data_IF_187085042135
#
_entry.id   IF_187085042135
#
_cell.length_a   1.000
_cell.length_b   1.000
_cell.length_c   1.000
_cell.angle_alpha   90.00
_cell.angle_beta   90.00
_cell.angle_gamma   90.00
#
_symmetry.space_group_name_H-M   'P 1'
#
loop_
_entity.id
_entity.type
_entity.pdbx_description
1 polymer ?
#
# COMPACT_ATOMS: atom_id res chain seq x y z
N UNK A 1 -7.07 -42.06 16.84
CA UNK A 1 -7.70 -42.29 17.66
C UNK A 1 -8.27 -40.64 18.08
N UNK A 2 -9.62 -40.22 17.65
CA UNK A 2 -10.78 -40.60 16.95
C UNK A 2 -10.70 -39.78 15.48
N UNK A 3 -11.18 -40.89 14.46
CA UNK A 3 -11.96 -40.65 13.28
C UNK A 3 -12.83 -41.75 13.35
N UNK A 4 -14.19 -41.61 13.88
CA UNK A 4 -15.30 -42.99 13.76
C UNK A 4 -16.16 -42.27 14.11
N UNK A 5 -16.64 -40.96 13.50
CA UNK A 5 -18.18 -40.81 14.28
C UNK A 5 -18.25 -39.78 12.96
N UNK A 6 -19.35 -40.21 12.36
CA UNK A 6 -20.23 -40.10 11.51
C UNK A 6 -20.12 -40.18 9.83
N UNK A 7 -19.96 -41.43 9.67
CA UNK A 7 -20.11 -41.43 8.20
C UNK A 7 -21.47 -42.55 8.21
N UNK A 8 -22.26 -42.33 9.47
CA UNK A 8 -23.86 -42.38 9.74
C UNK A 8 -25.12 -41.57 9.61
N UNK A 9 -25.54 -40.95 8.09
CA UNK A 9 -26.09 -40.67 7.23
C UNK A 9 -26.45 -41.04 5.67
N UNK A 10 -26.11 -42.26 5.41
CA UNK A 10 -27.05 -42.70 4.36
C UNK A 10 -28.13 -43.62 4.95
N UNK A 11 -28.84 -43.28 5.15
CA UNK A 11 -30.35 -44.10 4.69
C UNK A 11 -31.62 -43.69 5.33
N UNK A 12 -32.56 -42.71 4.33
CA UNK A 12 -33.51 -43.20 3.79
C UNK A 12 -33.99 -43.40 2.74
N UNK A 13 -34.27 -44.00 2.61
CA UNK A 13 -35.59 -45.23 2.25
C UNK A 13 -36.31 -44.23 1.12
N UNK A 14 -36.73 -44.69 -0.29
CA UNK A 14 -37.78 -45.58 -0.87
C UNK A 14 -39.04 -44.83 -0.46
N UNK A 15 -40.00 -44.20 -1.64
CA UNK A 15 -39.93 -44.40 -3.27
C UNK A 15 -40.98 -44.12 -3.97
N UNK A 16 -41.20 -44.21 -5.05
CA UNK A 16 -41.83 -43.58 -5.80
C UNK A 16 -43.63 -44.16 -6.21
N UNK A 17 -44.74 -43.02 -5.70
CA UNK A 17 -45.79 -43.46 -6.08
C UNK A 17 -46.05 -43.13 -6.91
N UNK A 18 -47.05 -43.65 -7.67
CA UNK A 18 -47.94 -43.90 -9.22
C UNK A 18 -49.02 -43.45 -8.57
N UNK A 19 -49.87 -42.35 -8.88
CA UNK A 19 -51.04 -41.40 -8.21
C UNK A 19 -51.70 -40.34 -9.27
N UNK A 20 -52.82 -40.48 -9.88
CA UNK A 20 -53.11 -40.20 -10.95
C UNK A 20 -53.61 -38.70 -10.17
N UNK A 21 -53.48 -37.47 -11.32
CA UNK A 21 -53.35 -36.13 -10.86
C UNK A 21 -53.92 -35.59 -12.24
N UNK A 22 -53.98 -36.03 -13.46
CA UNK A 22 -54.38 -35.35 -14.76
C UNK A 22 -55.26 -34.65 -14.55
N UNK A 23 -55.85 -33.18 -13.54
CA UNK A 23 -56.54 -32.04 -13.52
C UNK A 23 -56.50 -31.19 -12.60
N UNK A 24 -55.58 -30.06 -13.21
CA UNK A 24 -54.95 -29.36 -12.48
C UNK A 24 -54.11 -28.35 -13.35
N UNK A 25 -53.22 -28.68 -13.74
CA UNK A 25 -52.39 -27.79 -14.03
C UNK A 25 -52.43 -27.08 -15.24
N UNK A 26 -53.20 -27.28 -16.07
CA UNK A 26 -53.50 -26.17 -17.25
C UNK A 26 -53.81 -24.60 -16.73
N UNK A 27 -54.30 -24.51 -16.06
CA UNK A 27 -54.73 -23.38 -15.44
C UNK A 27 -53.44 -22.77 -14.32
N UNK A 28 -52.43 -23.13 -13.42
CA UNK A 28 -51.28 -23.14 -12.79
C UNK A 28 -50.50 -23.06 -13.69
N UNK A 29 -50.09 -23.75 -14.70
CA UNK A 29 -48.97 -23.29 -15.37
C UNK A 29 -49.06 -22.35 -16.75
N UNK A 30 -50.39 -22.00 -17.20
CA UNK A 30 -50.43 -20.91 -17.54
C UNK A 30 -50.50 -19.45 -17.02
N UNK A 31 -51.17 -19.43 -15.99
CA UNK A 31 -50.73 -18.39 -14.50
C UNK A 31 -49.11 -19.04 -14.19
N UNK A 32 -48.32 -19.38 -14.54
CA UNK A 32 -47.17 -19.43 -14.20
C UNK A 32 -46.30 -19.19 -15.16
N UNK A 33 -46.96 -19.27 -16.62
CA UNK A 33 -46.29 -18.45 -18.32
C UNK A 33 -46.69 -17.82 -18.11
N UNK A 34 -48.07 -17.12 -17.63
CA UNK A 34 -48.36 -15.61 -17.69
C UNK A 34 -47.43 -14.62 -16.82
N UNK A 35 -46.84 -14.99 -15.64
CA UNK A 35 -46.06 -14.78 -15.10
C UNK A 35 -44.55 -14.85 -15.63
N UNK A 36 -44.37 -15.61 -16.70
CA UNK A 36 -43.00 -15.36 -17.04
C UNK A 36 -43.43 -14.98 -18.28
N UNK A 37 -44.19 -13.35 -18.42
CA UNK A 37 -43.43 -12.62 -19.28
C UNK A 37 -41.81 -12.64 -19.65
N UNK A 38 -41.24 -13.09 -20.41
CA UNK A 38 -39.66 -12.24 -20.67
C UNK A 38 -39.71 -10.83 -20.71
N UNK A 39 -39.76 -10.54 -19.75
CA UNK A 39 -39.02 -9.51 -19.50
C UNK A 39 -37.33 -9.07 -20.18
N UNK A 40 -37.52 -8.89 -21.49
CA UNK A 40 -36.74 -8.58 -22.40
C UNK A 40 -36.38 -7.06 -22.02
N UNK A 41 -35.17 -7.36 -20.71
CA UNK A 41 -34.71 -5.98 -20.15
C UNK A 41 -33.93 -5.71 -21.62
N UNK A 42 -34.33 -4.09 -21.59
CA UNK A 42 -34.32 -3.63 -22.52
C UNK A 42 -32.75 -3.30 -22.46
N UNK A 43 -32.38 -2.94 -23.48
CA UNK A 43 -31.41 -2.56 -23.93
C UNK A 43 -30.31 -1.41 -23.27
N UNK A 44 -31.20 -0.48 -22.47
CA UNK A 44 -31.41 0.71 -21.83
C UNK A 44 -31.09 -0.12 -20.23
N UNK A 45 -32.04 -0.72 -20.18
CA UNK A 45 -31.71 -1.01 -18.50
C UNK A 45 -30.52 -1.87 -18.25
N UNK A 46 -30.35 -2.31 -19.23
CA UNK A 46 -28.99 -3.60 -19.13
C UNK A 46 -27.53 -2.60 -19.07
N UNK A 47 -27.62 -1.28 -19.84
CA UNK A 47 -26.34 -0.30 -19.70
C UNK A 47 -27.05 0.61 -18.65
N UNK A 48 -28.15 0.91 -17.88
CA UNK A 48 -28.64 1.73 -16.73
C UNK A 48 -27.93 0.63 -15.85
N UNK A 49 -28.08 -0.39 -15.51
CA UNK A 49 -27.56 -1.60 -14.58
C UNK A 49 -26.20 -1.80 -14.49
N UNK A 50 -25.28 -1.89 -15.71
CA UNK A 50 -23.92 -2.15 -15.91
C UNK A 50 -23.62 -0.61 -15.09
N UNK A 51 -24.15 0.27 -15.81
CA UNK A 51 -23.37 1.97 -14.92
C UNK A 51 -23.66 2.06 -13.44
N UNK A 52 -25.29 1.93 -13.16
CA UNK A 52 -25.03 1.89 -11.69
C UNK A 52 -23.72 0.74 -11.00
N UNK A 53 -23.97 -0.51 -11.34
CA UNK A 53 -22.83 -1.96 -10.67
C UNK A 53 -21.53 -0.86 -10.84
N UNK A 54 -20.97 -0.60 -12.03
CA UNK A 54 -19.76 0.38 -11.80
C UNK A 54 -19.66 1.65 -11.12
N UNK A 55 -20.43 2.16 -10.52
CA UNK A 55 -20.66 3.40 -9.81
C UNK A 55 -20.79 2.90 -8.36
N UNK A 56 -21.45 1.82 -7.70
CA UNK A 56 -21.19 1.17 -6.79
C UNK A 56 -20.29 0.39 -6.48
N UNK A 57 -19.36 -0.29 -7.57
CA UNK A 57 -17.79 -0.67 -7.41
C UNK A 57 -17.14 0.57 -7.00
N UNK A 58 -16.99 1.76 -7.59
CA UNK A 58 -15.80 2.97 -7.48
C UNK A 58 -16.35 3.48 -6.18
N UNK A 59 -17.42 3.33 -6.09
CA UNK A 59 -17.51 4.38 -4.42
C UNK A 59 -17.37 3.25 -3.21
N UNK A 60 -17.64 1.87 -3.22
CA UNK A 60 -16.87 1.13 -2.53
C UNK A 60 -15.33 0.94 -2.07
N UNK A 61 -14.47 0.87 -3.64
CA UNK A 61 -13.13 1.10 -3.46
C UNK A 61 -12.19 2.22 -3.18
N UNK A 62 -13.64 3.69 -3.13
CA UNK A 62 -12.79 4.87 -2.95
C UNK A 62 -13.01 4.71 -1.23
N UNK A 63 -14.50 4.21 -0.61
CA UNK A 63 -14.83 4.49 0.79
C UNK A 63 -13.18 3.49 1.57
N UNK A 64 -13.10 2.48 0.78
CA UNK A 64 -12.01 1.32 1.21
C UNK A 64 -10.61 2.32 1.26
N UNK A 65 -10.50 1.98 0.33
CA UNK A 65 -9.31 3.19 -0.26
C UNK A 65 -8.81 4.20 0.38
N UNK A 66 -9.85 5.12 0.85
CA UNK A 66 -9.95 5.86 1.89
C UNK A 66 -10.04 5.63 3.24
N UNK A 67 -10.48 5.30 3.95
CA UNK A 67 -9.89 4.10 5.24
C UNK A 67 -8.96 3.91 5.05
N UNK A 68 -8.18 2.85 4.44
CA UNK A 68 -6.79 2.10 4.12
C UNK A 68 -5.55 3.68 4.13
N UNK A 69 -5.74 4.58 3.31
CA UNK A 69 -5.22 5.68 3.13
C UNK A 69 -4.99 6.28 4.36
N UNK A 70 -6.13 6.76 5.05
CA UNK A 70 -5.66 7.41 6.35
C UNK A 70 -4.64 6.38 7.31
N UNK A 71 -4.69 5.36 7.66
CA UNK A 71 -4.51 4.80 8.15
C UNK A 71 -2.70 4.67 7.82
N UNK A 72 -2.70 4.05 6.61
CA UNK A 72 -1.51 4.39 6.09
C UNK A 72 -0.63 5.85 5.87
N UNK A 73 -1.35 7.01 6.05
CA UNK A 73 -1.35 8.16 6.10
C UNK A 73 -0.50 8.63 6.94
N UNK A 74 -1.46 8.15 8.37
CA UNK A 74 -1.28 8.80 10.05
C UNK A 74 -0.04 7.37 10.45
N UNK A 75 0.06 6.32 10.26
CA UNK A 75 1.35 5.60 10.01
C UNK A 75 2.84 5.84 9.80
N UNK A 76 2.33 6.15 8.12
CA UNK A 76 4.24 6.87 7.95
C UNK A 76 4.40 8.12 8.28
N UNK A 77 3.17 8.76 8.59
CA UNK A 77 3.39 10.35 9.30
C UNK A 77 3.59 10.49 10.55
N UNK A 78 3.09 9.40 11.10
CA UNK A 78 3.84 8.99 12.62
C UNK A 78 5.13 8.54 12.78
N UNK A 79 5.80 7.35 11.84
CA UNK A 79 7.05 7.09 11.51
C UNK A 79 7.93 8.16 11.18
N UNK A 80 7.37 8.93 10.60
CA UNK A 80 8.42 10.39 9.74
C UNK A 80 8.52 11.14 11.32
N UNK A 81 7.39 11.63 11.87
CA UNK A 81 7.59 12.26 12.60
C UNK A 81 8.60 11.97 14.33
N UNK A 82 8.59 10.67 14.26
CA UNK A 82 9.40 9.89 14.98
C UNK A 82 10.98 9.77 14.30
N UNK A 83 11.06 9.75 13.67
CA UNK A 83 11.99 9.46 13.14
C UNK A 83 12.66 10.91 12.42
N UNK A 84 12.29 11.74 12.41
CA UNK A 84 13.13 12.98 12.85
C UNK A 84 13.11 13.42 14.55
N UNK A 85 12.17 12.77 15.12
CA UNK A 85 12.82 13.43 16.52
C UNK A 85 14.42 12.65 16.92
N UNK A 86 14.08 11.36 16.28
CA UNK A 86 15.20 10.50 16.61
C UNK A 86 16.57 11.09 16.09
N UNK A 87 16.10 11.68 14.75
CA UNK A 87 17.30 12.27 13.93
C UNK A 87 18.10 13.34 14.69
N UNK A 88 16.81 14.02 15.57
CA UNK A 88 17.53 15.28 16.00
C UNK A 88 18.04 14.74 17.24
N UNK A 89 17.56 13.73 17.54
CA UNK A 89 18.47 13.44 18.91
C UNK A 89 19.52 12.54 19.15
N UNK A 90 19.78 12.27 17.65
CA UNK A 90 21.13 11.34 17.30
C UNK A 90 21.93 12.47 16.97
N UNK A 91 21.32 13.39 16.56
CA UNK A 91 22.62 14.71 16.17
C UNK A 91 23.58 14.98 17.19
N UNK A 92 22.50 16.04 18.75
CA UNK A 92 23.18 16.08 19.94
C UNK A 92 23.04 15.05 20.49
N UNK A 93 23.28 13.25 20.26
CA UNK A 93 24.23 12.32 20.90
C UNK A 93 25.82 12.51 20.51
N UNK A 94 25.23 12.09 19.42
CA UNK A 94 26.81 12.29 18.46
C UNK A 94 27.54 13.85 18.38
N UNK A 95 27.08 14.88 19.14
CA UNK A 95 27.73 15.71 19.20
C UNK A 95 28.13 15.93 20.99
N UNK A 96 27.82 15.16 21.60
CA UNK A 96 28.28 14.79 23.35
C UNK A 96 28.93 13.78 22.97
N UNK A 97 29.10 12.78 21.73
CA UNK A 97 29.86 11.76 21.67
C UNK A 97 31.35 12.45 21.36
N UNK A 98 31.43 13.72 20.26
CA UNK A 98 32.51 14.07 19.74
C UNK A 98 33.36 15.02 20.57
N UNK A 99 32.40 15.75 21.71
CA UNK A 99 32.94 16.36 22.64
C UNK A 99 33.86 15.46 23.81
N UNK A 100 33.23 14.08 24.35
CA UNK A 100 33.71 13.37 25.35
C UNK A 100 34.51 12.54 25.03
N UNK A 101 34.84 12.22 23.63
CA UNK A 101 36.07 12.02 22.72
C UNK A 101 37.46 13.11 22.81
N UNK A 102 36.74 14.14 22.02
CA UNK A 102 37.62 15.39 22.33
C UNK A 102 38.33 15.41 23.67
N UNK A 103 37.47 15.66 24.45
CA UNK A 103 37.67 14.98 26.29
C UNK A 103 38.98 13.96 26.81
N UNK A 104 38.54 13.40 26.10
CA UNK A 104 39.20 11.73 26.50
C UNK A 104 40.52 12.37 25.26
N UNK A 105 40.88 12.59 23.99
CA UNK A 105 42.09 12.73 23.57
C UNK A 105 42.93 13.59 24.15
N UNK A 106 42.35 15.21 24.77
CA UNK A 106 42.43 16.47 25.31
C UNK A 106 43.45 15.48 26.75
N UNK A 107 43.24 14.71 27.68
CA UNK A 107 43.65 14.24 28.56
C UNK A 107 45.09 13.65 28.12
N UNK A 108 45.16 12.41 27.16
CA UNK A 108 46.25 11.83 25.97
C UNK A 108 46.92 12.66 25.85
N UNK A 109 47.34 13.97 25.38
CA UNK A 109 47.67 15.28 24.91
C UNK A 109 47.93 15.75 25.87
N UNK A 110 48.02 15.05 27.71
CA UNK A 110 48.25 15.93 28.34
C UNK A 110 48.09 17.69 28.81
N UNK A 111 46.60 17.44 29.00
CA UNK A 111 45.43 18.43 28.94
C UNK A 111 45.16 19.60 28.15
N UNK A 112 46.18 19.39 26.57
CA UNK A 112 45.44 20.46 26.00
C UNK A 112 44.95 20.37 25.13
N UNK A 113 43.49 20.82 25.95
CA UNK A 113 42.03 21.00 25.03
C UNK A 113 42.51 21.31 23.35
N UNK A 114 42.97 22.20 22.77
CA UNK A 114 42.69 22.42 21.64
C UNK A 114 43.27 21.24 20.37
N UNK A 115 44.07 20.44 20.90
CA UNK A 115 44.67 18.86 20.71
C UNK A 115 43.54 17.63 20.55
N UNK A 116 43.35 17.44 21.59
CA UNK A 116 41.60 16.80 21.42
C UNK A 116 40.65 17.02 20.53
N UNK A 117 40.41 18.40 20.23
CA UNK A 117 39.32 18.68 19.27
C UNK A 117 40.18 18.26 17.84
N UNK A 118 41.43 19.04 17.56
CA UNK A 118 41.87 19.18 15.97
C UNK A 118 41.63 17.25 16.31
N UNK A 119 42.40 16.62 16.87
CA UNK A 119 42.39 15.05 16.17
C UNK A 119 40.91 14.21 16.02
N UNK A 120 40.20 15.08 16.69
CA UNK A 120 38.82 14.20 16.39
C UNK A 120 38.31 14.66 15.34
N UNK A 121 38.43 16.27 15.43
CA UNK A 121 38.57 17.23 13.68
C UNK A 121 39.00 15.97 12.64
N UNK A 122 40.21 15.92 12.43
CA UNK A 122 41.03 15.02 11.51
C UNK A 122 40.49 13.84 11.08
N UNK A 123 40.16 12.99 12.68
CA UNK A 123 39.46 11.83 11.90
C UNK A 123 37.87 11.98 11.30
N UNK A 124 37.21 12.63 11.65
CA UNK A 124 35.98 12.60 10.64
C UNK A 124 35.71 13.44 9.60
N UNK A 125 37.05 14.06 9.11
CA UNK A 125 37.17 14.34 7.98
C UNK A 125 37.71 13.42 7.15
N UNK A 126 38.68 12.66 7.83
CA UNK A 126 38.69 11.30 6.60
C UNK A 126 37.30 10.71 6.41
N UNK A 127 36.98 10.03 7.34
CA UNK A 127 35.71 9.61 7.31
C UNK A 127 34.70 9.65 6.64
N UNK A 128 34.76 11.15 6.53
CA UNK A 128 33.52 12.40 5.61
C UNK A 128 34.05 12.17 4.31
N UNK A 129 35.69 12.02 3.84
CA UNK A 129 36.41 12.28 2.62
C UNK A 129 36.06 10.66 2.08
N UNK A 130 36.48 9.62 2.66
CA UNK A 130 35.98 8.45 2.30
C UNK A 130 34.31 7.84 1.87
N UNK A 131 33.39 8.19 2.80
CA UNK A 131 31.89 8.16 2.60
C UNK A 131 31.27 8.98 1.74
N UNK A 132 31.96 10.55 1.58
CA UNK A 132 31.85 11.65 -0.38
C UNK A 132 31.94 10.70 -1.33
N UNK A 133 33.55 10.10 -1.10
CA UNK A 133 33.67 9.24 -2.43
C UNK A 133 32.71 7.87 -2.56
N UNK A 134 32.42 7.22 -1.41
CA UNK A 134 31.70 5.98 -1.96
C UNK A 134 30.06 6.24 -2.32
N UNK A 135 29.99 6.91 -1.80
CA UNK A 135 28.71 7.69 -1.82
C UNK A 135 28.38 8.67 -3.41
N UNK A 136 29.41 9.21 -3.90
CA UNK A 136 29.67 9.76 -5.44
C UNK A 136 29.90 8.14 -6.30
N UNK A 137 30.62 7.59 -5.58
CA UNK A 137 31.07 6.46 -6.42
C UNK A 137 29.48 5.31 -6.60
N UNK A 138 28.47 5.40 -5.74
CA UNK A 138 27.60 4.61 -5.72
C UNK A 138 26.26 5.39 -6.47
N UNK A 139 26.88 6.76 -6.80
CA UNK A 139 25.35 7.42 -7.54
C UNK A 139 25.88 7.60 -8.90
N UNK A 140 27.41 7.67 -9.10
CA UNK A 140 27.69 7.48 -10.26
C UNK A 140 27.71 6.11 -11.10
N UNK A 141 27.52 5.30 -10.26
CA UNK A 141 27.05 3.46 -10.44
C UNK A 141 25.47 3.76 -11.10
N UNK A 142 24.49 4.40 -9.76
CA UNK A 142 23.39 4.40 -10.01
C UNK A 142 22.41 5.02 -10.91
N UNK A 143 23.27 6.28 -11.64
CA UNK A 143 23.27 7.13 -12.91
C UNK A 143 22.84 6.34 -14.39
N UNK A 144 22.73 5.33 -14.30
CA UNK A 144 22.37 4.27 -15.01
C UNK A 144 20.62 3.88 -15.35
N UNK A 145 20.28 4.43 -14.54
CA UNK A 145 18.94 4.71 -14.23
C UNK A 145 18.30 6.08 -14.23
N UNK A 146 18.14 6.83 -15.17
CA UNK A 146 17.26 8.14 -15.38
C UNK A 146 16.42 7.67 -14.25
N UNK A 147 16.38 8.02 -12.81
CA UNK A 147 15.54 9.10 -12.25
C UNK A 147 15.24 9.92 -12.55
N UNK A 148 14.65 10.63 -13.61
CA UNK A 148 13.89 12.28 -13.53
C UNK A 148 12.93 12.69 -13.36
N UNK A 149 12.94 12.36 -11.80
CA UNK A 149 11.45 12.35 -10.92
C UNK A 149 11.24 14.33 -11.35
N UNK A 150 11.77 14.94 -11.84
CA UNK A 150 11.51 15.95 -12.63
C UNK A 150 11.04 16.41 -13.67
N UNK A 151 11.90 15.13 -14.43
CA UNK A 151 11.46 15.25 -15.83
C UNK A 151 10.29 14.23 -16.57
N UNK A 152 9.88 13.25 -15.12
CA UNK A 152 8.62 12.49 -15.34
C UNK A 152 7.14 13.27 -15.15
N UNK A 153 7.37 14.35 -14.02
CA UNK A 153 6.50 15.64 -13.99
C UNK A 153 6.05 16.19 -14.83
N UNK A 154 7.40 17.36 -15.61
CA UNK A 154 7.42 18.10 -16.38
C UNK A 154 6.69 17.24 -18.01
N UNK A 155 7.06 15.88 -18.20
CA UNK A 155 6.46 15.53 -19.10
C UNK A 155 5.18 15.53 -18.68
N UNK A 156 4.69 14.96 -17.84
CA UNK A 156 2.88 14.89 -17.72
C UNK A 156 2.37 15.85 -17.70
N UNK A 157 3.14 17.13 -17.18
CA UNK A 157 2.31 17.98 -17.36
C UNK A 157 2.67 18.98 -18.49
N UNK A 158 3.37 18.45 -19.46
CA UNK A 158 3.29 19.12 -20.65
C UNK A 158 2.18 18.33 -21.72
N UNK A 159 2.58 17.29 -21.24
CA UNK A 159 1.03 16.26 -21.99
C UNK A 159 -0.18 16.81 -21.97
N UNK A 160 -0.75 16.87 -20.29
CA UNK A 160 -1.78 18.03 -19.83
C UNK A 160 -2.08 19.17 -20.89
N UNK A 161 -0.80 19.86 -20.92
CA UNK A 161 -1.10 21.26 -21.45
C UNK A 161 -1.37 21.27 -23.07
N UNK A 162 -0.69 20.11 -23.39
CA UNK A 162 -1.17 19.65 -25.25
C UNK A 162 -2.42 19.52 -25.34
N UNK A 163 -2.88 18.33 -24.55
CA UNK A 163 -4.17 17.89 -24.46
C UNK A 163 -5.66 19.08 -24.22
N UNK A 164 -4.60 20.32 -23.28
CA UNK A 164 -6.24 21.43 -23.26
C UNK A 164 -6.02 22.56 -24.61
N UNK A 165 -4.53 22.58 -25.45
CA UNK A 165 -4.72 23.37 -26.35
C UNK A 165 -5.06 22.86 -27.71
N UNK A 166 -6.10 21.80 -27.66
CA UNK A 166 -6.49 21.43 -29.08
C UNK A 166 -8.01 21.24 -28.66
#
# INVERSE_FOLDING_TARGET
MAQEDVENARASTTGPLPGSGYVASSSEEARAAAAREPNRRTVGELFSSATAQFSTLVRDEIQYTQASLKHKVLNLGMGGVLLAVAGVLALFMLGFLLHAAAAFFTVVFGGRWWAGYLAVAGILLLIIAVLALLGLRKLKKSGKYPTNLVGGLSKDVDAVKKGLSK
#
